data_IF_743097437859
#
_entry.id   IF_743097437859
#
_cell.length_a   1.000
_cell.length_b   1.000
_cell.length_c   1.000
_cell.angle_alpha   90.00
_cell.angle_beta   90.00
_cell.angle_gamma   90.00
#
_symmetry.space_group_name_H-M   'P 1'
#
loop_
_entity.id
_entity.type
_entity.pdbx_description
1 polymer ?
#
# COMPACT_ATOMS: atom_id res chain seq x y z
N UNK A 1 27.27 49.97 -37.99
CA UNK A 1 26.34 50.89 -39.31
C UNK A 1 26.45 49.87 -40.35
N UNK A 2 24.98 49.27 -41.37
CA UNK A 2 24.49 50.10 -41.25
C UNK A 2 22.68 48.96 -41.21
N UNK A 3 21.67 49.35 -41.01
CA UNK A 3 20.27 49.08 -41.31
C UNK A 3 19.90 49.52 -42.50
N UNK A 4 19.42 48.80 -43.28
CA UNK A 4 18.90 49.27 -44.42
C UNK A 4 17.32 48.37 -44.72
N UNK A 5 16.57 48.78 -44.11
CA UNK A 5 14.77 48.31 -44.08
C UNK A 5 14.27 48.49 -45.75
N UNK A 6 13.49 47.90 -46.48
CA UNK A 6 12.31 48.39 -47.06
C UNK A 6 11.40 46.72 -47.59
N UNK A 7 10.37 46.73 -47.14
CA UNK A 7 9.17 47.08 -47.56
C UNK A 7 8.87 45.71 -48.83
N UNK A 8 7.74 44.62 -48.67
CA UNK A 8 6.19 45.19 -48.88
C UNK A 8 5.46 44.25 -48.11
N UNK A 9 4.28 44.61 -47.72
CA UNK A 9 3.12 43.93 -47.46
C UNK A 9 2.51 43.39 -48.80
N UNK A 10 2.00 42.12 -48.93
CA UNK A 10 1.02 41.69 -49.61
C UNK A 10 0.44 40.10 -48.85
N UNK A 11 -0.84 40.73 -48.46
CA UNK A 11 -2.03 39.29 -47.57
C UNK A 11 -2.36 38.73 -48.85
N UNK A 12 -2.52 37.33 -48.85
CA UNK A 12 -3.61 36.77 -49.56
C UNK A 12 -4.13 35.89 -49.10
N UNK A 13 -5.68 36.24 -48.75
CA UNK A 13 -6.46 35.46 -48.33
C UNK A 13 -6.65 33.94 -49.48
N UNK A 14 -6.71 33.27 -48.62
CA UNK A 14 -7.46 32.12 -49.24
C UNK A 14 -8.10 31.14 -48.28
N UNK A 15 -9.53 31.61 -48.35
CA UNK A 15 -10.48 31.15 -47.59
C UNK A 15 -10.04 29.41 -47.89
N UNK A 16 -9.67 28.40 -46.90
CA UNK A 16 -10.06 27.07 -47.01
C UNK A 16 -10.93 26.60 -45.60
N UNK A 17 -12.18 25.98 -45.91
CA UNK A 17 -13.45 25.43 -44.98
C UNK A 17 -13.03 24.76 -44.05
N UNK A 18 -13.28 25.14 -43.01
CA UNK A 18 -13.69 24.23 -41.86
C UNK A 18 -13.79 22.95 -42.28
N UNK A 19 -13.43 21.87 -42.31
CA UNK A 19 -13.18 20.70 -41.73
C UNK A 19 -12.60 20.55 -40.69
N UNK A 20 -13.08 20.28 -39.09
CA UNK A 20 -12.56 20.28 -38.11
C UNK A 20 -11.50 18.70 -38.28
N UNK A 21 -10.38 18.56 -37.74
CA UNK A 21 -9.64 17.41 -37.01
C UNK A 21 -8.90 17.94 -36.14
N UNK A 22 -9.05 19.11 -35.37
CA UNK A 22 -8.95 19.14 -34.09
C UNK A 22 -9.01 18.13 -33.39
N UNK A 23 -7.23 17.37 -32.95
CA UNK A 23 -7.68 16.24 -31.80
C UNK A 23 -7.59 17.22 -30.43
N UNK A 24 -8.91 17.84 -30.05
CA UNK A 24 -9.40 17.85 -29.08
C UNK A 24 -9.26 16.73 -28.01
N UNK A 25 -7.70 16.66 -26.86
CA UNK A 25 -7.97 16.37 -26.04
C UNK A 25 -9.08 17.04 -25.07
N UNK A 26 -10.70 16.47 -24.72
CA UNK A 26 -11.28 17.43 -24.42
C UNK A 26 -10.87 17.92 -23.28
N UNK A 27 -10.70 18.34 -22.56
CA UNK A 27 -10.61 19.39 -21.31
C UNK A 27 -11.64 18.44 -20.83
N UNK A 28 -11.36 17.77 -20.03
CA UNK A 28 -12.22 16.90 -19.33
C UNK A 28 -12.08 15.41 -18.91
N UNK A 29 -10.94 14.89 -19.78
CA UNK A 29 -10.76 13.51 -19.33
C UNK A 29 -10.08 12.95 -18.08
N UNK A 30 -9.08 13.82 -17.85
CA UNK A 30 -8.25 13.68 -16.53
C UNK A 30 -8.90 14.34 -15.33
N UNK A 31 -9.85 13.94 -14.69
CA UNK A 31 -10.66 14.66 -13.57
C UNK A 31 -10.52 13.62 -12.56
N UNK A 32 -10.30 12.46 -12.25
CA UNK A 32 -9.72 11.54 -11.06
C UNK A 32 -8.48 11.92 -10.81
N UNK A 33 -8.08 12.06 -9.45
CA UNK A 33 -6.64 12.01 -8.81
C UNK A 33 -6.42 10.49 -8.02
N UNK A 34 -5.77 10.02 -8.57
CA UNK A 34 -4.77 8.72 -8.10
C UNK A 34 -3.22 8.79 -7.49
N UNK A 35 -3.45 8.97 -6.21
CA UNK A 35 -2.52 8.41 -5.53
C UNK A 35 -1.09 7.11 -6.04
N UNK A 36 -0.36 6.93 -6.36
CA UNK A 36 0.48 6.37 -6.66
C UNK A 36 0.80 5.68 -5.24
N UNK A 37 0.64 3.75 -5.54
CA UNK A 37 1.14 3.36 -4.13
C UNK A 37 2.00 3.24 -3.71
N UNK A 38 2.38 3.53 -2.39
CA UNK A 38 3.44 3.47 -1.69
C UNK A 38 4.13 5.00 -1.67
N UNK A 39 3.67 6.39 -2.65
CA UNK A 39 4.31 7.14 -2.94
C UNK A 39 3.62 8.09 -2.64
N UNK A 40 4.46 9.40 -2.32
CA UNK A 40 3.60 10.85 -2.09
C UNK A 40 3.15 11.29 -3.56
N UNK A 41 3.10 10.97 -4.44
CA UNK A 41 3.02 10.96 -5.93
C UNK A 41 1.53 10.88 -6.29
N UNK A 42 0.98 12.29 -6.95
CA UNK A 42 -0.54 12.26 -7.22
C UNK A 42 -0.50 12.49 -8.30
N UNK A 43 -0.98 11.52 -9.31
CA UNK A 43 -1.90 12.00 -11.10
C UNK A 43 -3.12 12.12 -11.44
N UNK A 44 -3.22 13.03 -12.12
CA UNK A 44 -4.89 13.07 -12.57
C UNK A 44 -5.03 12.03 -13.79
N UNK A 45 -5.91 11.06 -13.42
CA UNK A 45 -6.33 10.06 -14.34
C UNK A 45 -7.62 10.28 -15.28
N UNK A 46 -8.05 9.15 -15.77
CA UNK A 46 -9.60 9.37 -16.93
C UNK A 46 -10.48 9.20 -15.67
N UNK A 47 -11.58 9.79 -16.29
CA UNK A 47 -12.78 9.09 -15.23
C UNK A 47 -12.99 7.60 -15.63
N UNK A 48 -12.59 7.18 -16.41
CA UNK A 48 -13.12 5.87 -16.57
C UNK A 48 -12.13 5.23 -15.67
N UNK A 49 -10.90 5.80 -14.96
CA UNK A 49 -9.89 4.85 -14.54
C UNK A 49 -10.78 3.83 -13.29
N UNK A 50 -10.98 2.79 -13.66
CA UNK A 50 -11.57 2.06 -12.14
C UNK A 50 -10.02 1.29 -11.68
N UNK A 51 -10.36 1.59 -10.30
CA UNK A 51 -9.12 0.93 -9.50
C UNK A 51 -9.42 -0.15 -9.09
N UNK A 52 -8.61 -1.50 -10.03
CA UNK A 52 -8.50 -3.18 -9.36
C UNK A 52 -7.39 -2.92 -8.22
N UNK A 53 -7.83 -3.22 -7.44
CA UNK A 53 -7.31 -3.68 -5.35
C UNK A 53 -6.77 -4.48 -6.22
N UNK A 54 -5.46 -4.26 -6.95
CA UNK A 54 -4.11 -5.51 -6.73
C UNK A 54 -3.91 -5.01 -5.43
N UNK A 55 -3.06 -6.56 -4.47
CA UNK A 55 -3.18 -6.47 -3.32
C UNK A 55 -2.37 -5.31 -2.67
N UNK A 56 -2.19 -4.79 -1.71
CA UNK A 56 -2.24 -3.69 -0.90
C UNK A 56 -1.56 -3.42 0.42
N UNK A 57 -0.57 -3.36 0.65
CA UNK A 57 -0.40 -2.87 1.78
C UNK A 57 -0.46 -1.54 2.31
N UNK A 58 -1.31 -0.77 3.57
CA UNK A 58 -2.07 -0.06 4.09
C UNK A 58 -0.81 0.26 5.10
N UNK A 59 0.72 0.51 4.97
CA UNK A 59 1.12 0.89 5.86
C UNK A 59 0.76 2.42 6.68
N UNK A 60 0.47 2.21 8.12
CA UNK A 60 0.37 3.52 9.63
C UNK A 60 1.69 3.67 9.63
N UNK A 61 2.33 4.74 9.51
CA UNK A 61 3.23 4.72 11.21
C UNK A 61 2.58 5.73 12.23
N UNK A 62 3.13 5.06 13.53
CA UNK A 62 2.97 5.69 14.78
C UNK A 62 4.24 6.58 14.76
N UNK A 63 4.18 8.33 15.39
CA UNK A 63 5.33 8.78 16.18
C UNK A 63 6.68 8.32 15.31
N UNK A 64 6.53 8.09 14.31
CA UNK A 64 7.95 6.92 13.37
C UNK A 64 8.73 6.40 14.28
N UNK A 65 8.21 5.73 14.98
CA UNK A 65 8.86 4.47 15.87
C UNK A 65 7.83 3.34 15.58
N UNK A 66 6.71 3.11 15.10
CA UNK A 66 6.04 2.01 14.82
C UNK A 66 5.66 2.05 13.30
N UNK A 67 5.79 1.07 12.77
CA UNK A 67 4.50 1.05 11.49
C UNK A 67 3.28 -0.15 11.99
N UNK A 68 2.57 -0.46 11.18
CA UNK A 68 1.69 -1.50 11.38
C UNK A 68 1.38 -1.45 9.58
N UNK A 69 1.48 -2.57 8.93
CA UNK A 69 0.81 -2.74 7.80
C UNK A 69 -0.17 -3.79 7.81
N UNK A 70 -1.13 -3.44 7.11
CA UNK A 70 -2.10 -4.28 6.65
C UNK A 70 -2.36 -4.28 5.51
N UNK A 71 -2.43 -5.87 5.12
CA UNK A 71 -2.53 -6.44 3.92
C UNK A 71 -3.10 -7.13 2.99
N UNK A 72 -3.71 -7.19 1.91
CA UNK A 72 -4.76 -8.00 1.32
C UNK A 72 -4.18 -8.63 0.31
N UNK A 73 -4.15 -9.76 -0.21
CA UNK A 73 -3.43 -10.12 -1.72
C UNK A 73 -4.61 -10.24 -2.45
N UNK A 74 -5.52 -9.98 -3.30
CA UNK A 74 -6.31 -10.01 -3.67
C UNK A 74 -6.00 -10.87 -5.87
N UNK A 75 -4.90 -10.93 -5.69
CA UNK A 75 -4.50 -11.86 -6.85
C UNK A 75 -3.99 -13.41 -6.52
N UNK A 76 -4.28 -13.40 -5.43
CA UNK A 76 -4.12 -15.07 -5.06
C UNK A 76 -4.72 -15.46 -4.28
N UNK A 77 -5.25 -16.89 -4.26
CA UNK A 77 -6.42 -17.26 -2.63
C UNK A 77 -5.80 -18.75 -1.97
N UNK A 78 -6.31 -18.24 -0.97
CA UNK A 78 -5.69 -19.50 0.05
C UNK A 78 -6.75 -20.11 0.57
N UNK A 79 -6.94 -21.39 1.06
CA UNK A 79 -8.26 -21.81 1.87
C UNK A 79 -7.33 -21.99 3.44
N UNK A 80 -6.11 -22.09 3.53
CA UNK A 80 -5.44 -22.63 4.69
C UNK A 80 -4.30 -21.01 5.42
N UNK A 81 -4.35 -21.10 6.60
CA UNK A 81 -3.56 -20.16 7.27
C UNK A 81 -2.08 -20.01 7.20
N UNK A 82 -1.37 -21.25 6.79
CA UNK A 82 -0.20 -21.49 6.40
C UNK A 82 0.50 -20.78 5.22
N UNK A 83 -0.56 -21.60 4.04
CA UNK A 83 -0.73 -20.64 2.94
C UNK A 83 -0.76 -19.18 2.71
N UNK A 84 -1.92 -18.71 3.33
CA UNK A 84 -2.40 -17.62 3.47
C UNK A 84 -0.87 -16.28 4.02
N UNK A 85 -0.36 -17.04 5.31
CA UNK A 85 0.78 -16.83 5.52
C UNK A 85 2.46 -16.48 4.79
N UNK A 86 1.95 -17.33 3.89
CA UNK A 86 3.32 -17.58 3.32
C UNK A 86 3.16 -15.93 1.70
N UNK A 87 1.95 -16.08 1.86
CA UNK A 87 1.44 -14.87 0.51
C UNK A 87 1.77 -13.37 1.01
N UNK A 88 0.91 -13.15 2.43
CA UNK A 88 1.13 -12.17 2.57
C UNK A 88 1.78 -11.47 3.26
N UNK A 89 3.29 -12.25 3.99
CA UNK A 89 4.91 -12.15 4.06
C UNK A 89 5.32 -11.72 2.98
N UNK A 90 5.04 -12.33 2.31
CA UNK A 90 6.01 -12.30 0.90
C UNK A 90 5.63 -10.15 0.19
N UNK A 91 4.34 -10.52 0.21
CA UNK A 91 3.56 -8.89 -0.19
C UNK A 91 4.26 -8.22 0.52
N UNK A 92 4.51 -8.64 1.66
CA UNK A 92 4.57 -7.07 2.67
C UNK A 92 6.22 -7.63 2.65
N UNK A 93 7.07 -7.99 2.32
CA UNK A 93 8.51 -8.22 2.02
C UNK A 93 8.63 -7.03 0.73
N UNK A 94 8.03 -7.07 -0.38
CA UNK A 94 7.78 -6.67 -1.66
C UNK A 94 6.98 -4.90 -1.48
N UNK A 95 6.44 -5.15 -0.25
CA UNK A 95 5.77 -3.52 -0.27
C UNK A 95 6.27 -2.64 0.68
N UNK A 96 7.09 -3.28 1.92
CA UNK A 96 8.04 -1.98 2.45
C UNK A 96 9.82 -1.76 1.78
N UNK A 97 9.55 -2.72 0.58
CA UNK A 97 10.92 -2.81 0.22
C UNK A 97 11.55 -1.37 -0.02
N UNK A 98 11.22 -0.07 -0.03
CA UNK A 98 11.14 1.22 -0.12
C UNK A 98 11.96 1.71 0.75
N UNK A 99 11.74 1.34 2.55
CA UNK A 99 11.84 1.62 3.41
C UNK A 99 12.83 1.17 4.22
N UNK A 100 12.37 -0.54 4.41
CA UNK A 100 13.52 -1.31 4.61
C UNK A 100 13.25 -3.43 3.98
N UNK A 101 14.23 -3.75 3.82
CA UNK A 101 14.81 -4.92 3.34
C UNK A 101 14.26 -5.87 4.39
N UNK A 102 13.66 -5.96 4.94
CA UNK A 102 12.64 -8.15 4.73
C UNK A 102 13.48 -8.78 4.51
N UNK A 103 14.68 -9.43 5.26
CA UNK A 103 15.11 -10.89 5.26
C UNK A 103 13.92 -11.95 5.63
N UNK A 104 13.71 -12.26 6.87
CA UNK A 104 13.52 -13.29 7.49
C UNK A 104 12.45 -12.79 8.32
N UNK A 105 11.57 -13.66 9.20
CA UNK A 105 10.62 -13.82 10.07
C UNK A 105 11.32 -15.17 10.79
N UNK A 106 11.78 -14.66 12.22
CA UNK A 106 11.53 -15.95 13.07
C UNK A 106 10.33 -15.92 14.27
N UNK A 107 9.68 -16.78 14.20
CA UNK A 107 8.45 -16.56 14.81
C UNK A 107 8.72 -17.25 16.45
N UNK A 108 8.70 -16.49 17.47
CA UNK A 108 8.68 -17.38 18.66
C UNK A 108 7.62 -17.75 19.70
N UNK A 109 6.37 -17.48 19.46
CA UNK A 109 5.12 -17.30 19.27
C UNK A 109 3.98 -17.37 18.88
N UNK A 110 2.92 -18.34 18.96
CA UNK A 110 2.48 -18.57 17.25
C UNK A 110 1.18 -19.13 18.53
N UNK A 111 -0.30 -18.68 18.07
CA UNK A 111 -1.81 -19.81 18.01
C UNK A 111 -2.47 -19.25 17.37
N UNK A 112 -3.29 -20.67 16.41
CA UNK A 112 -4.54 -20.21 15.95
C UNK A 112 -5.75 -19.71 17.00
N UNK A 113 -5.93 -18.61 16.49
CA UNK A 113 -7.82 -18.32 17.65
C UNK A 113 -8.82 -18.11 16.22
N UNK A 114 -10.18 -18.16 17.22
CA UNK A 114 -11.49 -17.46 16.27
C UNK A 114 -11.45 -16.11 16.77
N UNK A 115 -11.70 -15.25 16.56
CA UNK A 115 -11.75 -13.74 16.74
C UNK A 115 -13.22 -13.17 16.08
N UNK A 116 -14.41 -12.85 15.95
CA UNK A 116 -15.41 -12.63 15.19
C UNK A 116 -15.84 -13.53 13.91
N UNK A 117 -15.60 -14.80 14.40
CA UNK A 117 -16.03 -15.80 13.78
C UNK A 117 -14.93 -16.17 12.52
N UNK A 118 -14.17 -15.30 12.49
CA UNK A 118 -12.77 -15.52 11.85
C UNK A 118 -11.82 -16.32 12.67
N UNK A 119 -11.33 -17.60 11.60
CA UNK A 119 -10.26 -18.15 12.04
C UNK A 119 -9.13 -17.03 11.86
N UNK A 120 -7.91 -16.72 12.70
CA UNK A 120 -6.86 -16.45 13.05
C UNK A 120 -5.95 -16.86 13.30
N UNK A 121 -4.55 -16.43 12.28
CA UNK A 121 -3.03 -17.07 12.97
C UNK A 121 -2.38 -15.97 13.90
N UNK A 122 -2.50 -15.97 14.77
CA UNK A 122 -1.28 -15.30 15.43
C UNK A 122 -0.13 -15.45 15.95
N UNK A 123 0.80 -14.49 15.31
CA UNK A 123 2.53 -14.80 15.31
C UNK A 123 3.07 -13.18 16.26
N UNK A 124 4.61 -13.68 16.72
CA UNK A 124 5.12 -12.90 17.63
C UNK A 124 6.72 -13.12 17.69
N UNK A 125 7.51 -12.24 17.01
CA UNK A 125 8.94 -12.91 16.85
C UNK A 125 9.80 -11.56 16.55
N UNK A 126 10.53 -12.05 15.95
CA UNK A 126 11.47 -11.08 15.49
C UNK A 126 11.88 -11.03 13.84
N UNK A 127 11.68 -9.95 13.09
CA UNK A 127 12.11 -9.74 11.61
C UNK A 127 13.30 -9.55 11.65
N UNK A 128 14.45 -9.81 10.71
CA UNK A 128 15.67 -9.55 10.57
C UNK A 128 15.67 -8.70 9.42
N UNK A 129 15.67 -7.37 9.50
CA UNK A 129 15.84 -6.49 8.32
C UNK A 129 16.90 -5.82 7.78
N UNK A 130 17.68 -5.15 6.72
CA UNK A 130 18.61 -4.44 6.15
C UNK A 130 18.81 -5.61 5.01
N UNK A 131 19.89 -4.57 4.41
CA UNK A 131 20.46 -4.73 3.08
C UNK A 131 21.68 -5.28 3.60
N UNK A 132 22.83 -4.26 3.86
CA UNK A 132 24.25 -4.54 4.05
C UNK A 132 24.63 -4.80 5.17
N UNK A 133 24.16 -4.11 6.63
CA UNK A 133 24.16 -4.14 7.53
C UNK A 133 22.72 -4.77 8.25
N UNK A 134 22.48 -6.14 9.02
CA UNK A 134 21.76 -6.53 9.15
C UNK A 134 20.77 -5.86 11.03
N UNK A 135 19.47 -6.56 11.15
CA UNK A 135 19.23 -5.71 12.34
C UNK A 135 17.90 -6.45 13.08
N UNK A 136 18.07 -6.33 14.00
CA UNK A 136 16.42 -7.42 14.50
C UNK A 136 15.41 -6.72 14.92
N UNK A 137 14.22 -6.82 15.04
CA UNK A 137 13.09 -5.90 15.39
C UNK A 137 11.82 -6.98 15.41
N UNK A 138 11.01 -6.32 17.11
CA UNK A 138 10.26 -7.16 17.18
C UNK A 138 8.98 -7.13 16.26
N UNK A 139 8.06 -8.16 16.09
CA UNK A 139 7.22 -7.88 14.88
C UNK A 139 5.80 -8.70 15.95
N UNK A 140 4.79 -8.51 15.87
CA UNK A 140 3.25 -8.89 16.21
C UNK A 140 2.19 -9.00 14.94
N UNK A 141 1.95 -10.03 15.19
CA UNK A 141 0.67 -10.00 13.38
C UNK A 141 -0.37 -10.86 13.29
N UNK A 142 -1.51 -11.04 12.69
CA UNK A 142 -2.31 -11.85 12.69
C UNK A 142 -2.72 -11.77 11.20
N UNK A 143 -2.60 -13.46 10.77
CA UNK A 143 -3.04 -14.26 9.26
C UNK A 143 -4.69 -14.12 9.42
N UNK A 144 -5.40 -14.21 8.59
CA UNK A 144 -6.75 -14.47 8.20
C UNK A 144 -7.30 -14.74 7.24
N UNK A 145 -7.93 -15.19 6.21
CA UNK A 145 -8.61 -15.50 4.99
C UNK A 145 -10.08 -15.15 5.16
N UNK A 146 -10.53 -14.21 4.24
CA UNK A 146 -12.12 -13.52 4.02
C UNK A 146 -11.89 -14.00 2.63
N UNK A 147 -13.11 -14.57 2.24
CA UNK A 147 -13.48 -14.80 1.10
C UNK A 147 -12.50 -15.35 0.20
N UNK A 148 -11.45 -16.27 0.45
CA UNK A 148 -10.17 -16.89 0.24
C UNK A 148 -8.90 -15.99 -0.15
N UNK A 149 -9.47 -14.76 0.29
CA UNK A 149 -8.21 -13.61 0.29
C UNK A 149 -7.56 -13.50 1.08
N UNK A 150 -5.91 -13.86 1.21
CA UNK A 150 -5.34 -13.77 2.06
C UNK A 150 -4.98 -12.39 2.86
N UNK A 151 -4.94 -12.59 4.24
CA UNK A 151 -5.47 -10.85 4.84
C UNK A 151 -4.30 -11.07 5.64
N UNK A 152 -3.04 -10.11 5.86
CA UNK A 152 -2.84 -9.25 7.35
C UNK A 152 -2.86 -8.21 8.22
N UNK A 153 -2.60 -8.52 9.30
CA UNK A 153 -2.16 -7.25 10.50
C UNK A 153 -0.88 -7.31 10.88
N UNK A 154 0.10 -6.79 10.23
CA UNK A 154 1.59 -6.49 10.99
C UNK A 154 2.47 -5.62 11.42
N UNK A 155 2.14 -5.46 13.46
CA UNK A 155 2.92 -4.68 13.69
C UNK A 155 4.38 -4.37 13.78
N UNK A 156 5.42 -3.23 13.58
CA UNK A 156 6.83 -3.73 13.68
C UNK A 156 7.57 -2.71 14.41
N UNK A 157 8.02 -2.73 15.33
CA UNK A 157 9.02 -1.66 16.01
C UNK A 157 9.69 -1.15 15.15
N UNK A 158 10.20 0.09 14.63
CA UNK A 158 11.55 0.69 14.12
C UNK A 158 12.26 1.27 15.20
N UNK A 159 12.46 1.65 16.02
CA UNK A 159 13.53 2.53 16.76
C UNK A 159 14.37 1.92 16.98
N UNK A 160 15.24 1.72 16.89
CA UNK A 160 16.76 1.35 16.88
C UNK A 160 16.91 0.73 18.42
N UNK A 161 16.57 1.31 19.55
CA UNK A 161 16.32 1.16 20.71
C UNK A 161 15.16 0.65 21.57
N UNK A 162 14.64 -0.44 21.11
CA UNK A 162 13.19 -0.90 21.39
C UNK A 162 13.04 -0.92 22.53
N UNK A 163 12.13 -0.19 23.05
CA UNK A 163 11.94 -0.12 24.41
C UNK A 163 10.71 -1.10 24.56
N UNK A 164 10.83 -1.97 26.07
CA UNK A 164 9.29 -2.39 26.30
C UNK A 164 7.88 -2.28 26.37
N UNK A 165 8.32 -0.61 26.34
CA UNK A 165 6.58 0.09 25.98
C UNK A 165 6.31 0.43 24.95
N UNK A 166 7.24 0.69 24.27
CA UNK A 166 7.03 0.59 22.77
C UNK A 166 6.53 -0.93 21.79
N UNK A 167 7.08 -2.36 22.46
CA UNK A 167 7.07 -3.25 21.93
C UNK A 167 5.01 -3.38 23.11
N UNK A 168 5.14 -3.16 24.25
CA UNK A 168 3.60 -3.19 24.91
C UNK A 168 2.64 -2.85 23.87
N UNK A 169 3.11 -1.31 23.56
CA UNK A 169 2.56 -0.40 22.76
C UNK A 169 1.67 -0.96 21.23
N UNK A 170 2.87 -1.66 20.02
CA UNK A 170 3.09 -1.97 19.29
C UNK A 170 1.45 -3.40 19.06
N UNK A 171 2.00 -4.33 20.69
CA UNK A 171 1.49 -5.30 20.67
C UNK A 171 -0.23 -5.15 20.71
N UNK A 172 -0.32 -4.76 22.00
CA UNK A 172 -1.86 -3.94 22.49
C UNK A 172 -2.86 -3.47 21.31
N UNK A 173 -2.09 -2.63 20.46
CA UNK A 173 -2.58 -2.08 18.78
C UNK A 173 -3.19 -2.60 18.32
N UNK A 174 -2.50 -3.78 17.58
CA UNK A 174 -2.35 -5.14 16.97
C UNK A 174 -3.57 -5.72 17.52
N UNK A 175 -3.41 -6.29 18.26
CA UNK A 175 -4.24 -7.20 18.63
C UNK A 175 -5.60 -6.73 19.19
N UNK A 176 -5.39 -5.35 19.59
CA UNK A 176 -6.87 -4.64 19.68
C UNK A 176 -7.84 -4.60 17.94
N UNK A 177 -6.55 -4.38 17.00
CA UNK A 177 -7.25 -3.95 15.91
C UNK A 177 -7.69 -5.71 15.15
N UNK A 178 -7.37 -6.67 15.70
CA UNK A 178 -7.58 -8.05 14.97
C UNK A 178 -8.99 -7.93 15.59
N UNK A 179 -9.15 -8.04 16.90
CA UNK A 179 -10.22 -8.24 17.71
C UNK A 179 -11.93 -7.22 16.67
N UNK A 180 -11.10 -6.31 15.74
CA UNK A 180 -12.47 -5.09 14.98
C UNK A 180 -12.39 -5.88 13.52
N UNK A 181 -11.76 -6.70 13.29
CA UNK A 181 -12.04 -7.48 11.96
C UNK A 181 -13.04 -8.08 11.60
N UNK A 182 -13.93 -7.99 10.51
CA UNK A 182 -15.17 -8.03 10.23
C UNK A 182 -15.40 -7.82 8.67
N UNK A 183 -16.47 -8.85 7.78
CA UNK A 183 -16.96 -9.08 6.82
C UNK A 183 -17.97 -8.15 6.73
N UNK A 184 -18.80 -7.38 7.49
CA UNK A 184 -19.64 -6.95 7.27
C UNK A 184 -19.62 -5.44 8.18
N UNK A 185 -19.95 -3.77 7.68
CA UNK A 185 -19.38 -2.45 8.06
C UNK A 185 -20.34 -2.28 9.34
N UNK A 186 -21.24 -2.60 9.64
CA UNK A 186 -21.83 -2.64 10.80
C UNK A 186 -20.75 -2.38 12.66
N UNK A 187 -21.18 -1.51 13.22
CA UNK A 187 -20.77 -1.51 14.51
C UNK A 187 -20.95 -2.58 15.46
N UNK A 188 -19.66 -3.00 16.45
CA UNK A 188 -19.66 -3.94 17.05
C UNK A 188 -20.43 -3.39 17.77
N UNK A 189 -21.16 -4.17 18.55
CA UNK A 189 -22.09 -3.69 19.64
C UNK A 189 -21.40 -3.70 21.46
#
# INVERSE_FOLDING_TARGET
>A
MKKIICLSIIIIIVSVCLCGCSNNIEEGELSKIYKIPQKLIYINVPKSYEETQNGYSKIYFIKSKLYIAVTAEMSMEATELSKAQDIVFSKLKDNVKEFTYINDLKIEQEKTEMINEIEMYRYEGTLICGRTVKFNTYVVGYTFIIDKIPCNITGVVTEANQQEETIKEIRRIVDEMATTVRKTKNKID
#
